data_IF_162753744791
#
_entry.id   IF_162753744791
#
_cell.length_a   1.000
_cell.length_b   1.000
_cell.length_c   1.000
_cell.angle_alpha   90.00
_cell.angle_beta   90.00
_cell.angle_gamma   90.00
#
_symmetry.space_group_name_H-M   'P 1'
#
loop_
_entity.id
_entity.type
_entity.pdbx_description
1 polymer ?
#
# COMPACT_ATOMS: atom_id res chain seq x y z
N UNK A 1 3.23 20.02 2.95
CA UNK A 1 2.27 19.02 4.06
C UNK A 1 3.12 18.00 4.21
N UNK A 2 3.58 17.02 5.59
CA UNK A 2 4.38 15.81 5.77
C UNK A 2 2.80 15.01 5.11
N UNK A 3 3.12 13.44 4.80
CA UNK A 3 2.24 12.96 4.25
C UNK A 3 1.37 12.07 5.81
N UNK A 4 1.89 12.72 6.75
CA UNK A 4 1.64 12.55 8.28
C UNK A 4 0.35 13.35 9.26
N UNK A 5 -0.16 14.12 8.21
CA UNK A 5 -0.90 14.85 8.21
C UNK A 5 -1.11 15.52 7.39
N UNK A 6 -2.32 14.24 6.47
CA UNK A 6 -3.34 13.49 7.61
C UNK A 6 -2.45 12.15 8.18
N UNK A 7 -3.13 12.08 8.43
CA UNK A 7 -3.03 10.32 9.33
C UNK A 7 -3.47 9.45 8.27
N UNK A 8 -3.98 9.36 7.68
CA UNK A 8 -4.66 8.60 6.36
C UNK A 8 -3.92 8.68 5.25
N UNK A 9 -3.01 7.84 4.22
CA UNK A 9 -2.83 7.87 2.69
C UNK A 9 -3.43 7.23 1.88
N UNK A 10 -3.25 7.00 0.86
CA UNK A 10 -3.72 5.94 -0.24
C UNK A 10 -2.28 6.03 -1.09
N UNK A 11 -2.01 4.90 -1.08
CA UNK A 11 -0.79 3.98 -1.94
C UNK A 11 -1.43 3.29 -2.73
N UNK A 12 -1.09 3.85 -4.44
CA UNK A 12 -1.23 3.09 -5.18
C UNK A 12 0.01 2.61 -5.70
N UNK A 13 -0.10 1.45 -6.77
CA UNK A 13 0.83 1.07 -7.37
C UNK A 13 1.28 1.36 -8.53
N UNK A 14 2.76 1.34 -8.85
CA UNK A 14 3.44 1.81 -9.93
C UNK A 14 2.53 1.85 -11.40
N UNK A 15 1.80 1.19 -11.92
CA UNK A 15 1.00 0.97 -12.81
C UNK A 15 -0.38 1.71 -12.62
N UNK A 16 -0.66 1.74 -11.46
CA UNK A 16 -1.61 2.77 -10.83
C UNK A 16 -3.15 1.66 -10.91
N UNK A 17 -2.96 0.24 -11.12
CA UNK A 17 -4.28 -0.24 -11.29
C UNK A 17 -4.44 -0.75 -10.01
N UNK A 18 -3.84 -0.64 -8.67
CA UNK A 18 -4.49 -0.65 -7.42
C UNK A 18 -3.97 -0.22 -6.72
N UNK A 19 -4.95 -0.02 -5.76
CA UNK A 19 -4.86 1.19 -4.63
C UNK A 19 -5.01 0.66 -3.39
N UNK A 20 -4.84 1.23 -2.18
CA UNK A 20 -5.33 0.88 -1.04
C UNK A 20 -4.81 2.09 -0.15
N UNK A 21 -6.12 2.21 0.75
CA UNK A 21 -5.90 3.29 2.25
C UNK A 21 -5.50 2.89 3.64
N UNK A 22 -4.58 3.29 4.07
CA UNK A 22 -4.00 3.04 4.88
C UNK A 22 -3.71 3.99 6.03
N UNK A 23 -3.48 4.20 7.24
CA UNK A 23 -2.67 4.99 8.27
C UNK A 23 -1.37 5.35 7.88
N UNK A 24 -1.11 6.61 8.04
CA UNK A 24 0.57 6.59 7.96
C UNK A 24 1.43 6.79 9.65
N UNK A 25 2.60 6.77 9.35
CA UNK A 25 3.18 7.49 10.89
C UNK A 25 3.90 8.00 10.79
N UNK A 26 4.78 8.92 11.02
CA UNK A 26 5.63 9.65 10.81
C UNK A 26 7.18 8.92 11.66
N UNK A 27 8.29 8.92 10.82
CA UNK A 27 9.95 8.41 11.44
C UNK A 27 10.17 8.78 10.80
N UNK A 28 11.84 9.03 11.99
CA UNK A 28 12.99 9.20 11.17
C UNK A 28 13.78 7.96 10.94
N UNK A 29 13.58 6.81 11.38
CA UNK A 29 13.72 5.68 10.80
C UNK A 29 14.41 5.09 9.18
N UNK A 30 13.19 5.81 8.31
CA UNK A 30 13.20 5.58 7.12
C UNK A 30 13.57 6.75 6.04
N UNK A 31 14.57 6.39 5.37
CA UNK A 31 15.03 7.86 4.67
C UNK A 31 14.19 8.55 3.54
N UNK A 32 14.14 9.55 3.36
CA UNK A 32 13.48 10.37 2.40
C UNK A 32 12.90 9.90 1.12
N UNK A 33 12.17 10.25 0.81
CA UNK A 33 11.48 9.31 -0.70
C UNK A 33 11.42 7.74 -0.39
N UNK A 34 11.62 6.86 0.82
CA UNK A 34 11.10 5.57 1.22
C UNK A 34 9.74 5.66 2.28
N UNK A 35 9.04 4.82 2.24
CA UNK A 35 8.29 4.12 3.03
C UNK A 35 8.03 3.04 3.73
N UNK A 36 7.87 2.53 4.72
CA UNK A 36 8.24 0.53 5.43
C UNK A 36 6.54 0.48 5.59
N UNK A 37 6.17 -0.43 4.86
CA UNK A 37 4.50 -1.13 5.04
C UNK A 37 5.40 -2.66 5.94
N UNK A 38 4.46 -2.94 6.67
CA UNK A 38 4.78 -4.27 7.31
C UNK A 38 3.88 -5.25 5.99
N UNK A 39 4.73 -6.43 5.63
CA UNK A 39 3.72 -7.41 4.97
C UNK A 39 2.60 -7.82 5.83
N UNK A 40 1.84 -7.30 4.89
CA UNK A 40 0.03 -7.95 5.25
C UNK A 40 -0.56 -7.46 3.85
N UNK A 41 -2.00 -7.95 4.30
CA UNK A 41 -3.28 -8.01 3.12
C UNK A 41 -3.09 -6.99 2.61
N UNK A 42 -2.76 -5.92 3.49
CA UNK A 42 -3.01 -4.55 2.62
C UNK A 42 -1.77 -3.43 1.75
N UNK A 43 -0.72 -3.96 2.24
CA UNK A 43 0.39 -4.21 1.71
C UNK A 43 0.51 -5.33 0.20
N UNK A 44 0.04 -6.38 0.39
CA UNK A 44 0.39 -7.23 -1.08
C UNK A 44 -0.94 -6.49 -2.19
N UNK A 45 -2.17 -5.24 -1.61
CA UNK A 45 -2.63 -4.92 -2.78
C UNK A 45 -1.95 -4.05 -3.45
N UNK A 46 -0.89 -3.62 -2.76
CA UNK A 46 -0.10 -2.91 -3.92
C UNK A 46 1.77 -2.83 -4.47
N UNK A 47 1.64 -4.74 -4.31
CA UNK A 47 3.12 -5.65 -4.94
C UNK A 47 2.08 -5.91 -5.97
N UNK A 48 3.39 -5.94 -7.19
CA UNK A 48 3.10 -6.54 -8.05
C UNK A 48 3.40 -7.91 -8.09
N UNK A 49 2.52 -8.95 -8.79
CA UNK A 49 2.24 -10.10 -8.61
C UNK A 49 3.88 -10.21 -8.94
N UNK A 50 4.44 -9.96 -10.23
CA UNK A 50 5.18 -10.66 -11.14
C UNK A 50 6.43 -11.16 -10.27
N UNK A 51 7.03 -12.31 -10.78
CA UNK A 51 7.92 -12.79 -9.94
C UNK A 51 9.51 -12.85 -10.54
N UNK A 52 9.18 -12.39 -11.71
CA UNK A 52 10.55 -11.99 -12.62
C UNK A 52 11.09 -13.74 -12.85
N UNK A 53 10.57 -14.71 -12.79
CA UNK A 53 10.72 -16.49 -12.99
C UNK A 53 11.56 -16.93 -11.83
N UNK A 54 11.36 -16.20 -10.39
CA UNK A 54 11.96 -16.54 -9.49
C UNK A 54 11.11 -17.54 -8.38
N UNK A 55 9.81 -17.65 -8.63
CA UNK A 55 8.69 -18.03 -7.98
C UNK A 55 8.77 -16.73 -6.81
N UNK A 56 9.10 -15.81 -6.97
CA UNK A 56 8.87 -14.49 -5.52
C UNK A 56 8.29 -13.61 -5.62
N UNK A 57 7.38 -12.26 -5.65
CA UNK A 57 7.37 -11.09 -6.31
C UNK A 57 8.37 -10.47 -5.72
N UNK A 58 8.47 -9.25 -6.21
CA UNK A 58 9.10 -7.92 -5.54
C UNK A 58 8.68 -7.20 -4.39
N UNK A 59 9.05 -8.31 -3.29
CA UNK A 59 7.88 -7.38 -1.88
C UNK A 59 9.07 -5.67 -1.11
N UNK A 60 10.59 -5.19 -1.93
CA UNK A 60 11.37 -4.99 -1.43
C UNK A 60 11.80 -4.03 -2.81
N UNK A 61 11.61 -2.59 -2.61
CA UNK A 61 11.93 -1.58 -3.44
C UNK A 61 11.12 -1.61 -4.62
N UNK A 62 9.61 -1.80 -4.43
CA UNK A 62 8.60 -1.59 -5.08
C UNK A 62 8.04 -0.27 -5.19
N UNK A 63 8.10 0.41 -6.35
CA UNK A 63 7.85 1.89 -6.63
C UNK A 63 6.36 2.32 -6.22
N UNK A 64 6.10 3.23 -5.58
CA UNK A 64 4.83 3.62 -4.99
C UNK A 64 4.19 4.88 -5.39
N UNK A 65 2.74 5.21 -6.02
CA UNK A 65 2.42 6.48 -5.49
C UNK A 65 1.66 6.94 -4.02
N UNK A 66 2.23 8.14 -3.74
CA UNK A 66 1.66 8.09 -1.73
C UNK A 66 1.00 9.43 -2.00
N UNK A 67 -0.20 9.49 -1.58
CA UNK A 67 -1.46 10.25 -1.11
C UNK A 67 -2.12 11.02 -0.21
N UNK A 68 -2.50 12.26 0.16
CA UNK A 68 -3.09 12.74 1.72
C UNK A 68 -4.66 12.05 1.21
N UNK A 69 -5.41 11.27 1.81
CA UNK A 69 -6.38 10.29 1.54
C UNK A 69 -7.90 10.94 2.85
N UNK A 70 -9.02 11.26 2.54
CA UNK A 70 -9.87 11.23 3.11
C UNK A 70 -10.67 10.06 3.65
N UNK A 71 -10.36 9.27 2.88
CA UNK A 71 -11.19 7.50 3.00
C UNK A 71 -11.27 7.27 4.07
N UNK A 72 -12.06 6.04 4.63
CA UNK A 72 -11.59 4.82 5.34
C UNK A 72 -10.98 3.91 4.93
N UNK A 73 -9.67 3.60 6.35
CA UNK A 73 -8.67 2.14 6.17
C UNK A 73 -9.75 1.07 5.98
N UNK A 74 -9.73 0.52 5.10
CA UNK A 74 -10.25 -1.13 5.35
C UNK A 74 -9.78 -2.12 6.29
N UNK A 75 -11.16 -3.02 6.85
CA UNK A 75 -11.07 -4.05 8.00
C UNK A 75 -10.32 -5.17 6.80
N UNK A 76 -9.66 -6.00 7.67
CA UNK A 76 -9.36 -6.90 7.41
C UNK A 76 -10.02 -8.01 6.31
N UNK A 77 -10.78 -8.26 6.71
CA UNK A 77 -12.43 -8.53 6.35
C UNK A 77 -12.43 -7.97 5.28
N UNK A 78 -13.31 -6.60 5.26
CA UNK A 78 -13.32 -5.86 3.99
C UNK A 78 -12.08 -5.96 3.00
N UNK A 79 -11.05 -5.94 3.21
CA UNK A 79 -9.77 -6.21 2.43
C UNK A 79 -9.96 -7.21 1.39
N UNK A 80 -9.85 -8.62 1.97
CA UNK A 80 -10.17 -9.96 1.21
C UNK A 80 -12.06 -10.32 0.69
N UNK A 81 -12.98 -9.36 1.03
CA UNK A 81 -14.23 -9.19 0.64
C UNK A 81 -13.70 -8.69 -0.42
N UNK A 82 -13.98 -7.29 -0.54
CA UNK A 82 -13.69 -6.32 -1.60
C UNK A 82 -12.53 -6.29 -2.79
N UNK A 83 -11.36 -6.64 -2.22
CA UNK A 83 -10.61 -6.80 -3.41
C UNK A 83 -10.01 -8.20 -3.85
N UNK A 84 -10.02 -9.08 -2.98
CA UNK A 84 -9.42 -10.61 -3.54
C UNK A 84 -10.33 -11.26 -3.78
N UNK A 85 -11.33 -11.29 -3.53
CA UNK A 85 -12.77 -11.99 -3.68
C UNK A 85 -13.37 -11.48 -4.90
N UNK A 86 -13.41 -10.32 -5.11
CA UNK A 86 -14.10 -9.23 -5.80
C UNK A 86 -15.44 -9.44 -5.23
N UNK A 87 -15.49 -7.93 -4.64
CA UNK A 87 -16.39 -7.23 -4.18
C UNK A 87 -17.39 -7.28 -5.17
N UNK A 88 -18.83 -7.31 -5.06
CA UNK A 88 -19.72 -7.02 -6.06
C UNK A 88 -19.87 -5.63 -6.68
#
# INVERSE_FOLDING_TARGET
MSLCSPAKVKVTSRDGKHSIVVYSKCTDSVQPGQVFMPRAIWSNVVIDPDTLSTGSPLYKGAPVNVEPSGDEVLSAEDVVLKVYIGGQ
#
